data_IF_033872811706
#
_entry.id   IF_033872811706
#
_cell.length_a   1.000
_cell.length_b   1.000
_cell.length_c   1.000
_cell.angle_alpha   90.00
_cell.angle_beta   90.00
_cell.angle_gamma   90.00
#
_symmetry.space_group_name_H-M   'P 1'
#
loop_
_entity.id
_entity.type
_entity.pdbx_description
1 polymer ?
#
# COMPACT_ATOMS: atom_id res chain seq x y z
N UNK A 1 -0.61 -9.05 16.40
CA UNK A 1 -1.15 -8.71 14.63
C UNK A 1 0.28 -9.10 13.38
N UNK A 2 -0.19 -9.72 12.79
CA UNK A 2 0.98 -10.42 11.34
C UNK A 2 0.18 -9.71 9.98
N UNK A 3 0.52 -9.09 9.29
CA UNK A 3 0.36 -9.09 8.13
C UNK A 3 1.38 -10.32 7.01
N UNK A 4 0.49 -10.53 6.31
CA UNK A 4 1.62 -11.08 5.04
C UNK A 4 1.28 -10.94 3.60
N UNK A 5 2.22 -10.30 2.90
CA UNK A 5 1.54 -9.75 1.65
C UNK A 5 2.77 -9.95 0.82
N UNK A 6 2.82 -9.53 -0.57
CA UNK A 6 3.16 -9.70 -1.71
C UNK A 6 3.27 -8.95 -2.52
N UNK A 7 4.34 -8.43 -3.19
CA UNK A 7 4.53 -6.56 -3.70
C UNK A 7 5.15 -6.91 -5.39
N UNK A 8 4.17 -6.91 -6.88
CA UNK A 8 5.44 -7.24 -7.85
C UNK A 8 4.64 -5.56 -8.36
N UNK A 9 5.76 -5.74 -9.59
CA UNK A 9 6.25 -4.22 -10.28
C UNK A 9 5.14 -4.52 -11.22
N UNK A 10 4.21 -3.78 -11.67
CA UNK A 10 3.34 -3.66 -12.47
C UNK A 10 3.67 -2.74 -13.89
N UNK A 11 3.83 -3.51 -15.40
CA UNK A 11 4.08 -2.72 -16.12
C UNK A 11 3.11 -2.77 -17.34
N UNK A 12 1.84 -3.28 -16.97
CA UNK A 12 0.66 -3.25 -17.68
C UNK A 12 -0.67 -3.43 -16.51
N UNK A 13 -1.19 -1.83 -16.39
CA UNK A 13 -2.43 -1.89 -15.35
C UNK A 13 -3.43 -2.69 -16.24
N UNK A 14 -3.78 -2.42 -17.59
CA UNK A 14 -4.82 -2.73 -18.20
C UNK A 14 -5.02 -3.90 -18.21
N UNK A 15 -4.03 -4.62 -18.77
CA UNK A 15 -3.94 -6.03 -18.82
C UNK A 15 -4.13 -6.94 -17.36
N UNK A 16 -3.45 -6.51 -16.28
CA UNK A 16 -3.83 -6.58 -14.30
C UNK A 16 -5.24 -6.56 -14.57
N UNK A 17 -5.70 -5.63 -15.01
CA UNK A 17 -7.52 -5.13 -14.42
C UNK A 17 -8.44 -6.23 -15.59
N UNK A 18 -7.87 -6.87 -16.31
CA UNK A 18 -8.61 -7.64 -17.13
C UNK A 18 -8.66 -9.08 -16.74
N UNK A 19 -7.53 -9.22 -16.35
CA UNK A 19 -7.11 -10.40 -15.53
C UNK A 19 -8.08 -10.14 -14.30
N UNK A 20 -7.73 -9.28 -13.53
CA UNK A 20 -8.70 -9.68 -12.29
C UNK A 20 -10.09 -9.83 -12.26
N UNK A 21 -10.98 -9.12 -13.19
CA UNK A 21 -11.89 -9.24 -13.97
C UNK A 21 -12.45 -10.53 -13.98
N UNK A 22 -11.71 -11.51 -14.87
CA UNK A 22 -11.66 -12.70 -15.35
C UNK A 22 -11.76 -13.51 -14.16
N UNK A 23 -11.16 -13.18 -13.11
CA UNK A 23 -10.65 -14.35 -11.56
C UNK A 23 -12.31 -13.68 -10.77
N UNK A 24 -12.89 -12.39 -11.22
CA UNK A 24 -14.28 -12.17 -10.91
C UNK A 24 -13.97 -11.43 -9.39
N UNK A 25 -12.70 -10.54 -9.41
CA UNK A 25 -12.32 -9.69 -8.06
C UNK A 25 -13.65 -8.90 -8.44
N UNK A 26 -13.62 -8.31 -6.94
CA UNK A 26 -14.89 -6.95 -6.74
C UNK A 26 -13.71 -5.90 -6.94
N UNK A 27 -13.93 -5.03 -7.64
CA UNK A 27 -13.62 -3.40 -7.86
C UNK A 27 -14.21 -2.60 -6.51
N UNK A 28 -13.28 -1.91 -5.97
CA UNK A 28 -13.16 -1.08 -4.74
C UNK A 28 -13.54 0.17 -5.64
N UNK A 29 -13.89 1.62 -5.16
CA UNK A 29 -14.44 3.12 -6.03
C UNK A 29 -12.59 3.40 -5.24
N UNK A 30 -11.86 3.83 -6.32
CA UNK A 30 -10.69 4.85 -6.11
C UNK A 30 -10.59 5.64 -5.31
N UNK A 31 -9.18 5.61 -4.10
CA UNK A 31 -9.36 6.44 -3.64
C UNK A 31 -8.03 7.19 -3.45
N UNK A 32 -7.41 8.47 -3.01
CA UNK A 32 -6.59 9.46 -2.49
C UNK A 32 -6.08 8.40 -1.16
N UNK A 33 -4.80 7.69 -1.20
CA UNK A 33 -4.13 7.61 0.01
C UNK A 33 -2.96 8.59 0.44
N UNK A 34 -2.76 9.21 1.44
CA UNK A 34 -1.99 10.54 1.39
C UNK A 34 -1.32 9.38 2.98
N UNK A 35 -0.23 9.27 3.34
CA UNK A 35 1.04 8.89 4.02
C UNK A 35 1.80 9.73 4.55
N UNK A 36 1.45 10.21 5.64
CA UNK A 36 2.65 10.69 6.59
C UNK A 36 3.66 9.90 7.57
N UNK A 37 4.80 10.03 7.21
CA UNK A 37 6.00 9.02 8.24
C UNK A 37 6.35 10.02 9.33
N UNK A 38 6.71 9.49 9.98
CA UNK A 38 7.30 9.63 11.05
C UNK A 38 8.73 9.16 11.90
N UNK A 39 9.32 9.63 12.31
CA UNK A 39 10.56 8.93 12.95
C UNK A 39 10.89 9.47 14.14
N UNK A 40 11.28 8.44 15.04
CA UNK A 40 11.92 9.14 16.55
C UNK A 40 13.12 9.69 16.86
N UNK A 41 13.22 10.66 17.41
CA UNK A 41 14.35 11.87 17.63
C UNK A 41 15.32 11.43 18.64
N UNK A 42 15.39 10.10 18.75
CA UNK A 42 16.35 9.35 19.12
C UNK A 42 16.80 7.63 18.81
N UNK A 43 16.24 7.37 17.42
CA UNK A 43 16.41 6.14 16.86
C UNK A 43 15.18 6.48 15.64
N UNK A 44 16.95 5.47 14.82
CA UNK A 44 16.34 5.49 13.38
C UNK A 44 15.63 4.57 12.37
N UNK A 45 14.00 4.42 12.31
CA UNK A 45 12.93 3.23 12.20
C UNK A 45 13.60 2.77 10.82
N UNK A 46 14.66 3.61 9.85
CA UNK A 46 14.50 2.43 8.85
C UNK A 46 15.47 1.70 9.07
N UNK A 47 16.69 1.67 10.11
CA UNK A 47 17.77 1.02 10.59
C UNK A 47 17.18 -0.14 11.25
N UNK A 48 16.10 -0.29 11.81
CA UNK A 48 15.23 -1.76 12.56
C UNK A 48 14.13 -2.19 11.47
N UNK A 49 14.21 -1.87 10.79
CA UNK A 49 12.83 -2.14 9.58
C UNK A 49 11.69 -1.72 10.45
N UNK A 50 11.62 -0.62 11.25
CA UNK A 50 10.06 -0.20 11.25
C UNK A 50 9.64 0.95 10.74
N UNK A 51 8.19 1.54 10.44
CA UNK A 51 8.16 2.41 10.48
C UNK A 51 6.45 2.92 11.13
N UNK A 52 6.75 4.59 11.36
CA UNK A 52 5.35 4.82 11.89
C UNK A 52 4.72 5.84 10.88
N UNK A 53 3.38 5.52 10.55
CA UNK A 53 2.37 6.71 9.50
C UNK A 53 1.36 6.86 10.28
N UNK A 54 0.91 7.69 9.34
CA UNK A 54 -0.55 8.51 9.85
C UNK A 54 -0.91 8.17 8.25
N UNK A 55 -2.16 7.50 8.57
CA UNK A 55 -2.71 7.03 6.50
C UNK A 55 -3.77 8.16 6.68
N UNK A 56 -3.78 9.24 6.07
CA UNK A 56 -5.79 9.89 5.26
C UNK A 56 -5.92 9.02 4.25
N UNK A 57 -6.95 9.06 4.39
CA UNK A 57 -8.14 8.20 2.84
C UNK A 57 -8.77 9.38 2.64
N UNK A 58 -8.97 9.65 1.56
CA UNK A 58 -10.08 10.99 1.02
C UNK A 58 -9.72 11.96 1.08
N UNK A 59 -10.53 12.95 0.90
CA UNK A 59 -10.44 14.59 1.39
C UNK A 59 -10.68 14.76 2.62
#
# INVERSE_FOLDING_TARGET
MIEVETKYRCDDLSALQDRLNSLGAQEDPARTEIDQYFNAPDRDFAQTDEALRVRTVGD
#
